data_IF_180802322478
#
_entry.id   IF_180802322478
#
_cell.length_a   1.000
_cell.length_b   1.000
_cell.length_c   1.000
_cell.angle_alpha   90.00
_cell.angle_beta   90.00
_cell.angle_gamma   90.00
#
_symmetry.space_group_name_H-M   'P 1'
#
loop_
_entity.id
_entity.type
_entity.pdbx_description
1 polymer ?
#
# COMPACT_ATOMS: atom_id res chain seq x y z
N UNK A 1 9.11 14.28 -75.39
CA UNK A 1 9.03 14.13 -76.53
C UNK A 1 9.45 12.39 -76.83
N UNK A 2 9.17 11.35 -76.81
CA UNK A 2 8.94 10.64 -77.59
C UNK A 2 9.14 10.50 -79.00
N UNK A 3 9.55 9.49 -79.44
CA UNK A 3 8.83 8.17 -80.25
C UNK A 3 9.67 7.13 -80.64
N UNK A 4 9.68 5.57 -80.13
CA UNK A 4 8.88 4.97 -81.09
C UNK A 4 10.20 4.25 -81.56
N UNK A 5 9.82 2.77 -81.29
CA UNK A 5 10.35 1.27 -81.68
C UNK A 5 10.33 1.22 -83.21
N UNK A 6 11.61 -0.03 -83.68
CA UNK A 6 11.45 -0.79 -85.08
C UNK A 6 11.72 -1.93 -84.63
N UNK A 7 11.32 -3.11 -85.32
CA UNK A 7 11.53 -4.34 -85.20
C UNK A 7 12.38 -5.16 -85.28
N UNK A 8 12.62 -6.59 -84.73
CA UNK A 8 13.11 -7.63 -85.64
C UNK A 8 13.59 -8.85 -85.27
N UNK A 9 13.30 -9.63 -84.35
CA UNK A 9 12.83 -11.37 -85.06
C UNK A 9 13.93 -12.06 -85.07
N UNK A 10 14.03 -13.42 -84.36
CA UNK A 10 14.61 -14.55 -84.40
C UNK A 10 15.72 -14.80 -84.49
N UNK A 11 16.11 -15.94 -83.36
CA UNK A 11 17.19 -16.73 -83.41
C UNK A 11 17.93 -17.30 -82.12
N UNK A 12 18.23 -18.89 -82.07
CA UNK A 12 18.96 -19.65 -81.38
C UNK A 12 18.60 -19.61 -79.86
N UNK A 13 18.44 -20.56 -79.73
CA UNK A 13 18.45 -21.60 -78.16
C UNK A 13 20.14 -22.17 -78.09
N UNK A 14 20.79 -21.75 -77.07
CA UNK A 14 21.99 -22.52 -76.71
C UNK A 14 21.93 -22.93 -75.25
N UNK A 15 21.91 -23.92 -75.19
CA UNK A 15 22.45 -24.82 -74.01
C UNK A 15 23.43 -25.49 -73.26
N UNK A 16 23.82 -24.61 -72.23
CA UNK A 16 25.44 -25.62 -71.77
C UNK A 16 25.17 -24.51 -69.89
N UNK A 17 24.74 -25.62 -69.43
CA UNK A 17 25.22 -25.98 -67.67
C UNK A 17 25.62 -25.14 -67.13
N UNK A 18 25.84 -25.58 -65.32
CA UNK A 18 25.22 -25.02 -64.18
C UNK A 18 25.84 -24.15 -63.25
N UNK A 19 25.03 -23.49 -62.90
CA UNK A 19 25.65 -22.61 -61.68
C UNK A 19 24.99 -23.66 -60.25
N UNK A 20 25.88 -23.86 -59.40
CA UNK A 20 25.33 -24.65 -58.26
C UNK A 20 24.77 -23.38 -57.03
N UNK A 21 23.43 -23.81 -56.86
CA UNK A 21 23.11 -22.89 -55.77
C UNK A 21 23.36 -23.22 -54.60
N UNK A 22 24.28 -22.73 -53.84
CA UNK A 22 24.60 -22.77 -51.98
C UNK A 22 23.40 -23.54 -51.68
N UNK A 23 23.78 -24.93 -51.65
CA UNK A 23 22.99 -25.87 -50.29
C UNK A 23 22.75 -25.58 -49.34
N UNK A 24 21.77 -24.74 -48.62
CA UNK A 24 21.21 -24.55 -47.33
C UNK A 24 20.91 -25.92 -47.07
N UNK A 25 21.85 -26.65 -46.45
CA UNK A 25 21.52 -27.31 -45.70
C UNK A 25 20.77 -27.07 -44.32
N UNK A 26 19.52 -26.62 -44.65
CA UNK A 26 18.66 -26.10 -43.53
C UNK A 26 18.01 -27.50 -42.77
N UNK A 27 19.03 -27.64 -41.64
CA UNK A 27 18.78 -28.40 -40.38
C UNK A 27 17.65 -28.50 -39.98
N UNK A 28 15.96 -28.21 -40.67
CA UNK A 28 14.90 -27.71 -40.01
C UNK A 28 14.30 -28.87 -39.13
N UNK A 29 14.66 -28.73 -38.37
CA UNK A 29 14.18 -30.12 -37.20
C UNK A 29 12.89 -29.16 -36.71
N UNK A 30 11.92 -29.44 -37.62
CA UNK A 30 10.39 -28.47 -36.89
C UNK A 30 10.20 -29.16 -35.07
N UNK A 31 9.72 -28.20 -34.35
CA UNK A 31 9.56 -28.61 -33.00
C UNK A 31 8.59 -29.62 -32.79
N UNK A 32 8.22 -30.64 -32.06
CA UNK A 32 7.64 -31.76 -32.05
C UNK A 32 6.69 -31.26 -31.30
N UNK A 33 5.47 -31.22 -31.79
CA UNK A 33 3.83 -30.98 -30.90
C UNK A 33 4.58 -31.44 -29.64
N UNK A 34 4.80 -32.59 -29.31
CA UNK A 34 4.82 -33.13 -28.07
C UNK A 34 5.73 -31.78 -26.75
N UNK A 35 7.28 -31.35 -27.75
CA UNK A 35 7.76 -30.48 -26.98
C UNK A 35 7.33 -28.91 -26.67
N UNK A 36 6.17 -28.70 -27.54
CA UNK A 36 5.45 -27.37 -27.17
C UNK A 36 4.70 -27.60 -26.31
N UNK A 37 3.61 -29.10 -26.97
CA UNK A 37 2.56 -28.95 -25.60
C UNK A 37 3.37 -29.11 -24.44
N UNK A 38 4.55 -29.99 -24.19
CA UNK A 38 5.27 -29.55 -22.68
C UNK A 38 5.60 -28.39 -22.42
N UNK A 39 5.90 -27.31 -22.74
CA UNK A 39 6.62 -26.26 -22.81
C UNK A 39 5.67 -24.98 -22.26
N UNK A 40 4.21 -25.47 -23.02
CA UNK A 40 2.72 -24.79 -22.88
C UNK A 40 2.36 -24.98 -21.60
N UNK A 41 2.38 -26.36 -20.79
CA UNK A 41 2.31 -27.07 -19.74
C UNK A 41 3.23 -26.29 -18.63
N UNK A 42 4.31 -26.78 -18.51
CA UNK A 42 5.24 -25.50 -17.92
C UNK A 42 5.04 -24.12 -17.70
N UNK A 43 4.88 -23.27 -18.80
CA UNK A 43 4.37 -21.92 -18.64
C UNK A 43 3.38 -21.75 -17.83
N UNK A 44 1.97 -22.77 -18.64
CA UNK A 44 0.80 -22.53 -17.62
C UNK A 44 0.61 -22.75 -15.90
N UNK A 45 1.85 -23.93 -15.25
CA UNK A 45 1.90 -24.06 -14.03
C UNK A 45 2.60 -23.46 -13.39
N UNK A 46 3.49 -22.76 -13.92
CA UNK A 46 4.59 -21.07 -13.82
C UNK A 46 3.64 -20.15 -13.29
N UNK A 47 2.90 -19.85 -14.19
CA UNK A 47 1.67 -18.52 -14.34
C UNK A 47 0.98 -18.90 -12.97
N UNK A 48 0.30 -20.13 -13.32
CA UNK A 48 -1.14 -20.12 -11.78
C UNK A 48 -0.39 -20.50 -10.63
N UNK A 49 1.20 -21.12 -10.65
CA UNK A 49 2.24 -20.62 -9.21
C UNK A 49 2.42 -19.64 -8.60
N UNK A 50 2.70 -18.30 -9.34
CA UNK A 50 3.48 -17.43 -9.49
C UNK A 50 1.57 -16.42 -8.74
N UNK A 51 0.99 -16.38 -9.36
CA UNK A 51 -0.50 -16.08 -9.13
C UNK A 51 -1.14 -16.15 -7.70
N UNK A 52 -1.15 -17.26 -7.14
CA UNK A 52 -1.46 -17.57 -6.18
C UNK A 52 -0.39 -17.24 -5.04
N UNK A 53 1.11 -17.28 -5.10
CA UNK A 53 2.18 -16.97 -4.57
C UNK A 53 1.25 -15.08 -3.93
N UNK A 54 1.24 -14.41 -5.36
CA UNK A 54 1.08 -12.59 -4.91
C UNK A 54 -0.03 -13.08 -3.83
N UNK A 55 -1.19 -13.22 -4.29
CA UNK A 55 -2.36 -13.52 -3.03
C UNK A 55 -1.81 -13.69 -1.79
N UNK A 56 -1.25 -14.68 -2.09
CA UNK A 56 -0.41 -14.67 0.10
C UNK A 56 0.12 -13.88 0.32
N UNK A 57 1.12 -13.05 -0.46
CA UNK A 57 1.77 -12.39 -0.07
C UNK A 57 1.02 -10.61 0.10
N UNK A 58 0.02 -10.69 -0.40
CA UNK A 58 -1.07 -9.44 -0.41
C UNK A 58 -1.54 -9.92 1.03
N UNK A 59 -2.04 -10.95 1.31
CA UNK A 59 -2.50 -11.04 2.73
C UNK A 59 -1.70 -11.02 4.08
N UNK A 60 -0.58 -11.69 4.07
CA UNK A 60 0.63 -11.26 4.71
C UNK A 60 0.88 -10.18 5.11
N UNK A 61 0.72 -8.90 4.44
CA UNK A 61 0.44 -7.42 4.37
C UNK A 61 -0.22 -7.02 5.45
N UNK A 62 -1.16 -7.33 5.19
CA UNK A 62 -2.95 -7.12 5.37
C UNK A 62 -2.86 -7.89 6.92
N UNK A 63 -1.93 -8.79 7.20
CA UNK A 63 -2.01 -9.26 8.86
C UNK A 63 -1.15 -8.25 9.43
N UNK A 64 -0.09 -8.28 8.91
CA UNK A 64 1.17 -7.80 9.25
C UNK A 64 0.28 -5.97 9.81
N UNK A 65 -0.20 -5.61 8.39
CA UNK A 65 -1.11 -3.78 8.65
C UNK A 65 -1.72 -3.98 10.63
N UNK A 66 -3.14 -5.21 10.34
CA UNK A 66 -3.68 -5.44 11.23
C UNK A 66 -3.28 -5.66 12.31
N UNK A 67 -2.02 -6.27 12.92
CA UNK A 67 -1.06 -6.46 13.88
C UNK A 67 -0.57 -5.36 14.53
N UNK A 68 0.16 -4.47 13.58
CA UNK A 68 0.75 -3.32 13.98
C UNK A 68 0.00 -2.14 14.69
N UNK A 69 -1.32 -1.97 14.02
CA UNK A 69 -2.62 -1.56 14.41
C UNK A 69 -2.81 -1.68 15.90
N UNK A 70 -2.59 -2.94 15.79
CA UNK A 70 -3.40 -2.87 17.27
C UNK A 70 -2.31 -3.28 17.99
N UNK A 71 -0.82 -3.32 18.20
CA UNK A 71 0.25 -2.86 18.93
C UNK A 71 0.52 -1.45 19.12
N UNK A 72 -0.11 -0.53 18.14
CA UNK A 72 -0.09 0.47 18.20
C UNK A 72 -1.00 1.49 19.51
N UNK A 73 -2.28 0.72 19.62
CA UNK A 73 -2.67 0.99 20.37
C UNK A 73 -3.09 0.55 21.74
N UNK A 74 -2.15 -0.61 22.17
CA UNK A 74 -1.80 -1.40 23.31
C UNK A 74 -0.32 0.26 24.08
N UNK A 75 0.38 0.51 22.75
CA UNK A 75 1.57 1.18 23.08
C UNK A 75 1.08 2.81 23.78
N UNK A 76 -0.09 2.74 23.26
CA UNK A 76 -0.78 4.61 23.01
C UNK A 76 -1.20 4.67 24.56
N UNK A 77 -2.07 3.23 24.70
CA UNK A 77 -2.85 2.84 26.67
C UNK A 77 -1.38 2.79 27.45
N UNK A 78 -0.83 2.01 26.74
CA UNK A 78 0.38 1.94 27.93
C UNK A 78 1.14 2.96 28.15
N UNK A 79 1.47 4.47 27.36
CA UNK A 79 2.22 5.43 27.68
C UNK A 79 1.27 5.94 28.32
N UNK A 80 0.23 5.96 28.39
CA UNK A 80 -0.77 7.18 29.39
C UNK A 80 -1.34 6.45 30.86
N UNK A 81 -1.25 5.19 30.48
CA UNK A 81 -1.07 4.59 32.22
C UNK A 81 0.55 4.62 32.89
N UNK A 82 1.44 4.62 31.98
CA UNK A 82 2.50 4.88 32.75
C UNK A 82 3.15 6.13 32.71
N UNK A 83 3.00 6.71 32.46
CA UNK A 83 3.21 8.47 32.41
C UNK A 83 2.05 9.32 32.54
N UNK A 84 0.88 9.15 32.79
CA UNK A 84 -0.26 10.03 33.08
C UNK A 84 -0.72 11.41 32.16
N UNK A 85 0.03 10.87 30.79
CA UNK A 85 -0.32 11.70 29.64
C UNK A 85 -0.07 11.63 28.35
N UNK A 86 -0.94 12.36 27.25
CA UNK A 86 -0.63 11.54 25.87
C UNK A 86 0.46 11.98 25.29
N UNK A 87 1.00 10.62 24.56
CA UNK A 87 2.33 10.63 24.18
C UNK A 87 2.35 11.70 22.46
N UNK A 88 3.16 12.64 23.21
CA UNK A 88 3.57 14.13 22.01
C UNK A 88 3.12 15.25 22.79
N UNK A 89 2.11 15.25 23.54
CA UNK A 89 1.65 15.88 24.76
C UNK A 89 2.24 15.71 26.05
N UNK A 90 3.38 14.95 26.42
CA UNK A 90 4.05 14.96 27.24
C UNK A 90 5.25 15.76 27.64
N UNK A 91 4.92 16.99 28.69
CA UNK A 91 5.95 17.30 28.94
C UNK A 91 7.72 17.23 29.10
N UNK A 92 7.33 16.17 29.91
CA UNK A 92 9.05 15.61 29.96
C UNK A 92 9.62 14.48 28.65
N UNK A 93 9.33 15.00 27.41
CA UNK A 93 10.00 14.45 26.69
C UNK A 93 11.25 14.37 26.32
N UNK A 94 12.21 15.02 27.10
CA UNK A 94 13.65 14.60 26.92
C UNK A 94 14.40 13.87 27.69
N UNK A 95 13.17 13.56 28.83
CA UNK A 95 13.95 12.25 29.52
C UNK A 95 13.38 11.35 29.05
N UNK A 96 12.75 10.85 28.20
CA UNK A 96 12.55 9.45 27.63
C UNK A 96 13.93 9.51 26.40
N UNK A 97 13.86 10.56 26.15
CA UNK A 97 14.99 10.50 24.82
C UNK A 97 15.94 12.07 24.44
N UNK A 98 17.00 12.57 24.35
CA UNK A 98 17.02 13.59 24.21
C UNK A 98 17.14 14.81 22.74
N UNK A 99 15.94 13.33 21.69
CA UNK A 99 15.53 14.09 20.62
C UNK A 99 13.98 13.71 20.61
N UNK A 100 13.56 13.44 21.69
CA UNK A 100 11.55 13.78 22.14
C UNK A 100 11.74 14.93 22.53
N UNK A 101 11.09 15.56 22.07
CA UNK A 101 10.82 16.99 22.56
C UNK A 101 9.64 16.66 23.37
N UNK A 102 9.25 18.26 24.13
CA UNK A 102 8.02 18.38 25.31
C UNK A 102 7.14 18.50 24.45
N UNK A 103 6.42 17.65 24.72
CA UNK A 103 4.34 18.57 24.41
C UNK A 103 3.82 19.62 25.73
N UNK A 104 3.16 19.94 25.16
CA UNK A 104 2.50 21.64 26.23
C UNK A 104 1.68 21.31 27.60
N UNK A 105 0.98 19.96 27.63
CA UNK A 105 0.72 19.06 28.20
C UNK A 105 -1.00 20.10 28.43
N UNK A 106 -1.82 20.24 27.57
CA UNK A 106 -3.04 20.44 26.94
C UNK A 106 -4.21 19.46 27.02
N UNK A 107 -3.75 18.74 26.78
CA UNK A 107 -4.77 16.86 26.53
C UNK A 107 -5.15 16.88 25.21
N UNK A 108 -4.41 17.34 24.42
CA UNK A 108 -4.57 17.21 22.77
C UNK A 108 -3.05 17.23 22.04
N UNK A 109 -3.73 16.57 20.85
CA UNK A 109 -2.13 16.69 19.56
C UNK A 109 -1.93 17.57 19.15
N UNK A 110 -1.81 19.14 19.16
CA UNK A 110 -1.23 19.69 18.44
C UNK A 110 -0.62 19.29 16.70
N UNK A 111 -1.02 19.39 15.82
CA UNK A 111 -0.09 19.24 14.28
C UNK A 111 -0.92 18.87 13.66
N UNK A 112 -1.18 18.52 12.10
CA UNK A 112 -1.63 18.19 11.09
C UNK A 112 -1.76 16.05 11.15
N UNK A 113 -0.99 15.32 12.76
CA UNK A 113 -0.16 14.36 12.36
C UNK A 113 1.29 13.79 12.24
N UNK A 114 2.00 14.64 11.75
CA UNK A 114 2.93 14.30 10.88
C UNK A 114 4.08 15.35 11.52
N UNK A 115 3.74 16.49 12.48
CA UNK A 115 4.67 17.67 13.00
C UNK A 115 3.93 17.76 14.37
N UNK A 116 4.24 18.66 15.06
CA UNK A 116 4.53 19.41 15.96
C UNK A 116 4.20 17.84 17.22
N UNK A 117 3.23 18.21 18.10
CA UNK A 117 3.00 16.91 19.01
C UNK A 117 2.66 15.50 18.32
N UNK A 118 1.90 16.00 17.19
CA UNK A 118 1.71 14.22 16.43
C UNK A 118 2.85 13.84 15.79
N UNK A 119 3.87 14.72 15.72
CA UNK A 119 5.13 13.80 15.33
C UNK A 119 5.82 13.07 16.36
N UNK A 120 5.69 14.02 17.61
CA UNK A 120 6.24 13.93 19.14
C UNK A 120 5.60 12.61 19.34
N UNK A 121 4.24 12.22 19.54
CA UNK A 121 3.51 11.00 19.67
C UNK A 121 4.61 9.97 19.92
N UNK A 122 4.80 10.01 18.21
CA UNK A 122 5.75 9.08 17.81
C UNK A 122 7.02 8.93 18.62
N UNK A 123 7.74 9.67 18.28
CA UNK A 123 9.11 10.08 19.27
C UNK A 123 9.13 9.25 20.69
N UNK A 124 7.52 9.82 21.50
CA UNK A 124 7.67 9.66 23.19
C UNK A 124 7.60 7.86 22.50
N UNK A 125 6.53 7.48 21.81
CA UNK A 125 6.00 6.23 21.99
C UNK A 125 7.56 4.85 21.51
N UNK A 126 8.38 5.43 20.79
CA UNK A 126 9.72 4.69 20.34
C UNK A 126 10.64 5.04 21.83
N UNK A 127 10.55 6.59 22.27
CA UNK A 127 11.70 6.23 23.20
C UNK A 127 11.68 5.64 24.39
N UNK A 128 10.36 5.18 24.91
CA UNK A 128 9.22 4.61 25.91
C UNK A 128 9.92 3.21 25.69
N UNK A 129 9.97 2.75 24.46
CA UNK A 129 10.43 1.32 24.11
C UNK A 129 8.91 0.58 23.81
N UNK A 130 7.82 1.29 23.46
CA UNK A 130 6.69 0.54 23.80
C UNK A 130 6.19 0.35 22.16
N UNK A 131 7.13 0.68 20.63
CA UNK A 131 6.88 0.47 19.59
C UNK A 131 8.24 -0.12 19.01
N UNK A 132 8.32 -1.45 19.55
CA UNK A 132 10.19 -1.70 18.88
C UNK A 132 9.94 -2.72 17.78
N UNK A 133 8.78 -2.48 16.74
CA UNK A 133 8.86 -3.09 15.59
C UNK A 133 8.47 -2.63 14.82
N UNK A 134 8.08 -1.28 14.89
CA UNK A 134 8.03 -0.04 13.66
C UNK A 134 9.34 0.81 13.49
N UNK A 135 9.16 1.14 12.35
CA UNK A 135 10.53 2.03 12.40
C UNK A 135 10.48 3.59 12.18
N UNK A 136 10.70 3.85 13.65
CA UNK A 136 10.67 4.97 13.45
C UNK A 136 11.82 5.09 14.81
N UNK A 137 13.02 5.26 14.36
CA UNK A 137 13.78 6.55 15.85
C UNK A 137 13.55 7.50 16.86
N UNK A 138 14.12 7.75 17.87
CA UNK A 138 13.51 8.69 18.64
C UNK A 138 13.52 10.23 18.19
N UNK A 139 14.41 10.34 17.07
CA UNK A 139 14.78 11.14 16.32
C UNK A 139 14.33 11.75 14.93
N UNK A 140 13.14 10.16 14.85
CA UNK A 140 12.48 10.43 13.67
C UNK A 140 12.03 12.27 13.18
N UNK A 141 11.85 12.35 11.78
CA UNK A 141 11.29 13.12 11.34
C UNK A 141 9.72 12.91 10.47
N UNK A 142 9.77 12.09 10.31
CA UNK A 142 8.41 11.71 9.79
C UNK A 142 7.56 10.42 10.45
N UNK A 143 6.13 10.38 10.37
CA UNK A 143 5.70 9.22 11.00
C UNK A 143 5.67 7.89 10.46
N UNK A 144 5.81 6.40 10.82
CA UNK A 144 6.09 5.69 10.56
C UNK A 144 5.18 4.93 9.47
N UNK A 145 5.62 4.37 8.60
CA UNK A 145 5.07 4.11 6.90
C UNK A 145 4.44 2.28 7.57
N UNK A 146 3.27 2.37 6.79
CA UNK A 146 2.38 1.24 6.59
C UNK A 146 2.87 0.07 6.10
N UNK A 147 2.74 -1.37 6.19
CA UNK A 147 3.22 -2.30 5.43
C UNK A 147 2.26 -2.54 3.83
N UNK A 148 1.09 -1.21 3.89
CA UNK A 148 0.58 -1.55 2.78
C UNK A 148 0.83 -0.27 2.29
N UNK A 149 1.74 0.39 2.22
CA UNK A 149 2.12 1.72 2.24
C UNK A 149 1.43 2.80 2.41
N UNK A 150 2.42 4.31 2.28
CA UNK A 150 1.73 5.83 3.15
C UNK A 150 1.99 5.08 4.24
N UNK A 151 1.73 6.03 5.36
CA UNK A 151 2.24 6.26 6.56
C UNK A 151 0.65 6.22 7.76
N UNK A 152 1.34 6.03 8.69
CA UNK A 152 0.16 5.96 10.65
C UNK A 152 0.68 7.64 11.00
N UNK A 153 -0.76 8.05 11.19
CA UNK A 153 -0.68 9.27 11.73
C UNK A 153 -1.37 9.30 12.96
N UNK A 154 -1.09 10.60 14.40
CA UNK A 154 -1.61 10.42 15.06
C UNK A 154 -1.90 12.03 15.44
N UNK A 155 -3.44 12.34 15.22
CA UNK A 155 -4.29 13.57 15.41
C UNK A 155 -5.16 13.52 16.51
N UNK A 156 -5.39 14.96 17.45
CA UNK A 156 -6.63 14.89 17.79
C UNK A 156 -7.55 15.62 17.00
N UNK A 157 -8.62 15.09 16.67
CA UNK A 157 -9.96 15.42 16.10
C UNK A 157 -11.32 14.83 16.83
N UNK A 158 -12.12 15.31 16.43
CA UNK A 158 -13.78 14.89 16.10
C UNK A 158 -14.04 14.55 15.58
N UNK A 159 -14.74 12.82 15.25
CA UNK A 159 -14.99 12.11 14.36
C UNK A 159 -16.88 11.82 14.75
N UNK A 160 -17.31 11.93 14.24
CA UNK A 160 -19.14 11.91 13.92
C UNK A 160 -18.97 12.45 15.76
N UNK A 161 -19.52 11.62 16.74
CA UNK A 161 -19.98 12.36 18.26
C UNK A 161 -18.79 12.40 19.06
N UNK A 162 -17.63 11.94 18.59
CA UNK A 162 -16.59 11.30 19.63
C UNK A 162 -14.90 12.26 19.07
N UNK A 163 -14.73 12.68 20.34
CA UNK A 163 -13.47 13.52 20.16
C UNK A 163 -12.31 12.93 21.30
N UNK A 164 -11.22 12.51 20.24
CA UNK A 164 -9.67 12.10 20.75
C UNK A 164 -8.71 12.27 20.05
N UNK A 165 -7.92 11.34 20.71
CA UNK A 165 -6.83 11.13 19.42
C UNK A 165 -7.41 9.75 18.79
N UNK A 166 -7.04 10.34 17.29
CA UNK A 166 -7.59 9.20 15.83
C UNK A 166 -5.96 9.12 15.42
N UNK A 167 -5.91 7.14 15.08
CA UNK A 167 -4.93 6.87 14.29
C UNK A 167 -5.65 6.83 12.58
N UNK A 168 -5.07 7.87 12.05
CA UNK A 168 -5.31 8.32 10.79
C UNK A 168 -4.67 7.08 9.77
N UNK A 169 -4.80 6.39 8.87
CA UNK A 169 -4.29 5.62 7.90
C UNK A 169 -4.44 5.80 6.42
N UNK A 170 -3.53 6.70 6.13
CA UNK A 170 -3.90 7.04 5.03
C UNK A 170 -2.41 7.44 3.72
N UNK A 171 -2.34 7.82 2.83
CA UNK A 171 -1.27 8.78 2.38
C UNK A 171 -1.48 10.24 2.56
N UNK A 172 -0.46 10.91 2.81
CA UNK A 172 -0.48 12.29 2.51
C UNK A 172 -0.42 12.94 1.50
N UNK A 173 -1.25 14.17 0.88
CA UNK A 173 -1.33 14.72 -0.19
C UNK A 173 -0.50 15.60 -0.30
N UNK A 174 0.49 15.73 -1.24
CA UNK A 174 1.56 16.76 -1.97
C UNK A 174 1.08 18.11 -1.13
N UNK A 175 1.46 18.59 -0.60
CA UNK A 175 1.17 20.43 0.26
C UNK A 175 -0.12 20.53 1.04
N UNK A 176 -0.50 18.70 1.73
CA UNK A 176 -1.89 18.99 2.57
C UNK A 176 -0.96 19.21 3.99
N UNK A 177 -1.79 20.28 4.84
CA UNK A 177 -1.67 20.84 5.44
C UNK A 177 -2.73 20.04 7.13
N UNK A 178 -3.18 19.13 6.46
CA UNK A 178 -4.22 18.31 7.08
C UNK A 178 -3.40 17.09 6.99
N UNK A 179 -3.31 15.86 8.50
CA UNK A 179 -2.73 14.72 7.81
C UNK A 179 -3.32 13.90 6.59
N UNK A 180 -2.45 12.77 6.59
CA UNK A 180 -3.23 11.29 5.28
C UNK A 180 -4.74 11.72 5.55
N UNK A 181 -5.03 12.30 3.89
CA UNK A 181 -6.17 12.44 3.69
C UNK A 181 -6.47 12.33 2.62
N UNK A 182 -5.50 10.95 2.14
CA UNK A 182 -5.80 10.27 0.82
C UNK A 182 -6.41 8.66 1.52
N UNK A 183 -7.76 8.05 0.80
CA UNK A 183 -7.76 6.86 1.49
C UNK A 183 -6.79 5.78 0.58
N UNK A 184 -6.41 4.86 1.44
CA UNK A 184 -5.81 3.95 1.25
C UNK A 184 -6.20 2.41 1.65
N UNK A 185 -7.20 1.59 2.13
CA UNK A 185 -7.51 0.46 2.10
C UNK A 185 -8.69 0.14 1.40
N UNK A 186 -8.80 -0.89 0.55
CA UNK A 186 -9.92 -1.40 0.61
C UNK A 186 -11.12 -2.03 1.39
N UNK A 187 -11.77 -1.80 0.91
CA UNK A 187 -13.34 -1.81 1.52
C UNK A 187 -13.35 -3.00 2.16
N UNK A 188 -12.97 -4.29 2.07
CA UNK A 188 -12.08 -5.94 2.51
C UNK A 188 -11.29 -5.55 3.68
N UNK A 189 -10.51 -4.82 3.52
CA UNK A 189 -9.20 -4.45 4.19
C UNK A 189 -9.48 -3.85 5.41
N UNK A 190 -10.17 -2.55 5.24
CA UNK A 190 -11.12 -1.92 6.29
C UNK A 190 -12.11 -2.55 7.37
N UNK A 191 -13.17 -3.25 6.46
CA UNK A 191 -13.57 -4.16 7.16
C UNK A 191 -13.38 -5.45 8.06
N UNK A 192 -12.30 -5.81 7.57
CA UNK A 192 -11.23 -6.94 8.01
C UNK A 192 -10.55 -6.20 9.08
N UNK A 193 -10.20 -5.04 9.46
CA UNK A 193 -9.43 -4.62 10.61
C UNK A 193 -10.65 -3.86 11.40
N UNK A 194 -11.45 -3.71 11.04
CA UNK A 194 -12.70 -3.26 12.44
C UNK A 194 -13.62 -4.11 12.75
N UNK A 195 -13.84 -5.49 12.34
CA UNK A 195 -14.00 -6.77 12.69
C UNK A 195 -12.91 -7.20 13.84
N UNK A 196 -11.43 -7.00 13.98
CA UNK A 196 -10.66 -7.72 14.62
C UNK A 196 -10.59 -6.67 15.74
N UNK A 197 -10.89 -5.08 15.79
CA UNK A 197 -10.42 -4.57 16.73
C UNK A 197 -12.02 -3.77 17.70
N UNK A 198 -13.09 -4.06 16.86
CA UNK A 198 -14.06 -2.94 17.42
C UNK A 198 -15.63 -4.12 16.55
N UNK A 199 -16.57 -3.42 15.85
CA UNK A 199 -17.75 -3.94 16.01
C UNK A 199 -18.34 -4.49 14.35
N UNK A 200 -17.06 -3.92 13.52
CA UNK A 200 -17.56 -4.29 12.38
C UNK A 200 -18.30 -3.22 11.53
N UNK A 201 -18.79 -2.32 11.96
CA UNK A 201 -19.13 -1.32 11.39
C UNK A 201 -19.19 0.00 10.96
N UNK A 202 -18.93 0.36 9.42
CA UNK A 202 -17.48 1.71 8.91
C UNK A 202 -17.94 2.96 9.70
N UNK A 203 -19.39 3.10 10.61
CA UNK A 203 -19.80 4.21 10.76
C UNK A 203 -19.61 4.67 11.93
N UNK A 204 -19.34 3.67 13.23
CA UNK A 204 -19.84 3.43 14.63
C UNK A 204 -18.59 2.55 15.52
N UNK A 205 -18.69 2.95 16.74
CA UNK A 205 -17.48 2.61 17.70
C UNK A 205 -15.69 3.11 17.42
N UNK A 206 -15.06 2.40 17.46
CA UNK A 206 -13.90 3.02 17.32
C UNK A 206 -12.83 3.03 16.31
N UNK A 207 -13.77 2.08 15.37
CA UNK A 207 -13.10 1.89 13.83
C UNK A 207 -13.84 2.23 13.16
N UNK A 208 -13.21 3.90 12.68
CA UNK A 208 -14.53 4.33 11.67
C UNK A 208 -13.85 4.34 10.55
N UNK A 209 -15.05 4.92 9.24
CA UNK A 209 -14.47 5.19 8.02
C UNK A 209 -15.31 6.57 7.70
N UNK A 210 -14.06 7.65 6.74
CA UNK A 210 -14.35 9.06 6.62
C UNK A 210 -14.80 8.70 5.21
N UNK A 211 -14.98 7.56 4.35
CA UNK A 211 -15.22 7.49 3.12
C UNK A 211 -16.31 6.98 2.71
N UNK A 212 -17.67 7.96 2.37
CA UNK A 212 -18.62 7.50 2.32
C UNK A 212 -18.94 6.22 1.18
N UNK A 213 -17.74 6.24 0.04
CA UNK A 213 -18.10 5.26 -0.80
C UNK A 213 -17.91 3.67 0.10
N UNK A 214 -17.02 3.63 0.60
CA UNK A 214 -16.97 2.50 1.49
C UNK A 214 -18.12 1.64 1.98
N UNK A 215 -18.70 2.53 2.31
CA UNK A 215 -20.62 2.41 3.36
C UNK A 215 -21.40 2.04 2.11
N UNK A 216 -22.98 1.45 2.10
CA UNK A 216 -24.13 1.20 1.71
C UNK A 216 -24.45 2.10 1.65
N UNK A 217 -24.86 2.79 0.88
CA UNK A 217 -25.99 4.49 0.99
C UNK A 217 -27.12 3.95 1.71
N UNK A 218 -27.21 5.22 2.87
CA UNK A 218 -27.64 5.32 3.59
C UNK A 218 -28.06 3.55 5.05
N UNK A 219 -27.20 2.78 5.02
CA UNK A 219 -26.28 1.73 5.92
C UNK A 219 -24.99 2.10 6.80
N UNK A 220 -25.36 1.38 7.54
CA UNK A 220 -24.24 1.40 8.52
C UNK A 220 -23.31 0.26 8.52
N UNK A 221 -22.78 -0.25 7.09
CA UNK A 221 -22.57 -1.43 6.63
C UNK A 221 -21.56 -1.50 5.66
N UNK A 222 -20.69 -1.88 5.38
CA UNK A 222 -19.58 -2.38 4.95
C UNK A 222 -19.80 -2.35 2.72
N UNK A 223 -19.63 -1.56 2.27
CA UNK A 223 -20.01 -1.96 0.56
C UNK A 223 -18.93 -3.08 0.32
N UNK A 224 -18.95 -4.08 0.57
CA UNK A 224 -17.72 -4.95 0.01
C UNK A 224 -17.74 -4.95 -1.83
N UNK A 225 -18.77 -5.04 -1.99
CA UNK A 225 -18.40 -4.92 -3.63
C UNK A 225 -17.85 -3.58 -4.20
N UNK A 226 -17.82 -2.49 -3.40
CA UNK A 226 -17.15 -1.34 -4.12
C UNK A 226 -15.76 -2.00 -4.11
N UNK A 227 -15.12 -1.27 -5.60
CA UNK A 227 -13.25 -1.08 -5.54
C UNK A 227 -12.59 -0.05 -5.09
N UNK A 228 -13.59 1.36 -4.26
CA UNK A 228 -13.00 1.99 -3.71
C UNK A 228 -12.18 1.69 -2.64
N UNK A 229 -11.30 3.20 -2.62
CA UNK A 229 -10.29 2.75 -1.14
C UNK A 229 -11.22 3.65 0.09
N UNK A 230 -10.83 3.44 1.52
CA UNK A 230 -11.04 3.87 2.70
C UNK A 230 -9.76 4.59 3.30
N UNK A 231 -10.64 5.86 3.71
CA UNK A 231 -9.73 6.40 5.00
C UNK A 231 -10.04 5.72 6.44
N UNK A 232 -9.37 5.09 6.84
CA UNK A 232 -9.64 4.43 7.90
C UNK A 232 -9.18 5.04 9.34
N UNK A 233 -10.15 5.28 10.63
CA UNK A 233 -9.74 5.95 12.15
C UNK A 233 -9.91 5.17 12.92
N UNK A 234 -8.91 5.14 13.78
CA UNK A 234 -9.00 3.68 14.64
C UNK A 234 -8.85 5.15 16.22
N UNK A 235 -9.46 4.98 17.10
CA UNK A 235 -9.41 5.71 18.17
C UNK A 235 -8.78 5.23 19.12
N UNK A 236 -8.01 6.04 19.72
CA UNK A 236 -6.95 5.49 20.67
C UNK A 236 -6.92 5.69 21.94
#
# INVERSE_FOLDING_TARGET
MTSIRTRSAAGHPDPSHPAAGPGITEDDRGFTLVEVAIALVVIALLVGTVLQAQGMVGNSRVQAFVSEVGAIRTAFSQFQERYGALPGDYQDGPILAMDAERGNGDGTLSGSGADQESLEAWRHLTAAQFLTNLKMSPGGTSAPSTPLGGQYQLVSATVGATSGVWLRIGSMTTGSTTGNSTPLLTVDQAHRLDVELDDGLPGTGSVVTSTAACQVTGSNIYNLAATDTCLVQVLM
#
